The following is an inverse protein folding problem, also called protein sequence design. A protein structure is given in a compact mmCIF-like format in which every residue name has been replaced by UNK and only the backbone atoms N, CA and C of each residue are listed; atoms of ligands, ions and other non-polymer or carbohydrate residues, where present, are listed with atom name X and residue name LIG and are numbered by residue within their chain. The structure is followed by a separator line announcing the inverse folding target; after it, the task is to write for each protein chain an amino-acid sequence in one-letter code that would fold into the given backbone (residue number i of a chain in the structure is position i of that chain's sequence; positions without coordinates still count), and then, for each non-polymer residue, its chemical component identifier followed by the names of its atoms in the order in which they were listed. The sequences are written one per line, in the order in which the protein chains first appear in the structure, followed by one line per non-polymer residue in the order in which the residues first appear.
data_IF_879447748966
#
_entry.id   IF_879447748966
#
_cell.length_a   1.000
_cell.length_b   1.000
_cell.length_c   1.000
_cell.angle_alpha   90.00
_cell.angle_beta   90.00
_cell.angle_gamma   90.00
#
_symmetry.space_group_name_H-M   'P 1'
#
loop_
_entity.id
_entity.type
_entity.pdbx_description
1 polymer ?
#
# COMPACT_ATOMS: atom_id res chain seq x y z
N UNK A 1 -16.85 -50.76 -63.28
CA UNK A 1 -17.74 -49.51 -62.65
C UNK A 1 -16.21 -48.46 -61.89
N UNK A 2 -15.94 -47.63 -62.45
CA UNK A 2 -15.49 -46.33 -61.36
C UNK A 2 -14.24 -47.14 -60.52
N UNK A 3 -12.87 -46.91 -60.82
CA UNK A 3 -11.91 -46.01 -60.83
C UNK A 3 -11.90 -45.07 -59.23
N UNK A 4 -10.77 -45.46 -58.88
CA UNK A 4 -9.95 -44.32 -57.80
C UNK A 4 -8.63 -44.31 -58.13
N UNK A 5 -8.13 -43.22 -58.73
CA UNK A 5 -6.88 -42.55 -59.16
C UNK A 5 -6.82 -41.24 -58.58
N UNK A 6 -6.17 -41.31 -56.84
CA UNK A 6 -4.90 -40.63 -56.54
C UNK A 6 -4.88 -39.02 -57.39
N UNK A 7 -4.62 -38.10 -56.77
CA UNK A 7 -3.88 -37.02 -56.36
C UNK A 7 -3.77 -35.78 -55.35
N UNK A 8 -2.61 -36.00 -54.71
CA UNK A 8 -2.09 -34.78 -53.96
C UNK A 8 -2.65 -33.18 -54.05
N UNK A 9 -2.91 -32.94 -52.87
CA UNK A 9 -2.93 -31.23 -52.62
C UNK A 9 -2.39 -31.29 -51.49
N UNK A 10 -1.18 -30.70 -51.72
CA UNK A 10 -0.19 -29.90 -50.78
C UNK A 10 -0.57 -28.85 -50.32
N UNK A 11 -0.71 -28.49 -48.83
CA UNK A 11 -0.04 -27.15 -47.84
C UNK A 11 -1.39 -25.65 -48.13
N UNK A 12 -1.39 -25.20 -47.45
CA UNK A 12 -1.55 -24.09 -46.27
C UNK A 12 -3.25 -24.24 -46.11
N UNK A 13 -2.98 -23.03 -44.27
CA UNK A 13 -2.32 -22.10 -44.45
C UNK A 13 -2.11 -21.91 -42.59
N UNK A 14 -1.48 -21.86 -41.88
CA UNK A 14 -1.28 -21.53 -40.46
C UNK A 14 -2.23 -20.56 -40.00
N UNK A 15 -3.97 -20.64 -39.35
CA UNK A 15 -4.00 -19.60 -38.83
C UNK A 15 -3.38 -19.29 -37.58
N UNK A 16 -2.22 -18.37 -38.16
CA UNK A 16 -1.53 -16.93 -37.09
C UNK A 16 -2.65 -16.14 -37.23
N UNK A 17 -3.58 -16.33 -36.29
CA UNK A 17 -4.28 -15.26 -36.21
C UNK A 17 -3.83 -14.70 -34.88
N UNK A 18 -2.92 -13.39 -35.58
CA UNK A 18 -2.48 -12.17 -34.17
C UNK A 18 -3.50 -11.73 -33.89
N UNK A 19 -4.13 -12.49 -33.05
CA UNK A 19 -4.91 -11.47 -32.29
C UNK A 19 -4.45 -10.23 -31.04
N UNK A 20 -4.86 -9.50 -32.31
CA UNK A 20 -5.20 -8.15 -32.05
C UNK A 20 -5.65 -7.81 -30.60
N UNK A 21 -5.06 -8.57 -29.40
CA UNK A 21 -5.32 -7.74 -28.25
C UNK A 21 -4.67 -6.31 -27.99
N UNK A 22 -5.26 -5.29 -28.99
CA UNK A 22 -5.11 -4.06 -28.38
C UNK A 22 -4.90 -4.05 -27.17
N UNK A 23 -3.49 -3.61 -27.32
CA UNK A 23 -3.05 -3.32 -25.23
C UNK A 23 -3.93 -2.26 -25.30
N UNK A 24 -4.41 -2.46 -24.43
CA UNK A 24 -5.77 -1.43 -24.02
C UNK A 24 -5.13 -0.32 -22.79
N UNK A 25 -4.93 0.49 -23.60
CA UNK A 25 -3.96 1.77 -22.57
C UNK A 25 -4.10 2.14 -21.59
N UNK A 26 -4.04 0.65 -20.93
CA UNK A 26 -4.12 0.48 -18.84
C UNK A 26 -3.44 2.06 -18.44
N UNK A 27 -3.86 3.24 -18.69
CA UNK A 27 -3.40 4.46 -18.13
C UNK A 27 -2.75 4.36 -16.61
N UNK A 28 -1.43 4.49 -16.73
CA UNK A 28 -0.36 4.17 -15.61
C UNK A 28 -1.56 3.60 -13.91
N UNK A 29 -2.25 2.76 -13.52
CA UNK A 29 -2.67 2.71 -12.30
C UNK A 29 -1.44 2.42 -11.40
N UNK A 30 -0.28 3.33 -11.50
CA UNK A 30 0.66 3.61 -10.70
C UNK A 30 0.06 4.81 -10.09
N UNK A 31 1.32 4.94 -8.46
CA UNK A 31 1.34 5.67 -7.66
C UNK A 31 2.25 6.88 -8.68
N UNK A 32 1.19 8.73 -8.45
CA UNK A 32 1.81 9.26 -8.75
C UNK A 32 1.94 10.76 -7.99
N UNK A 33 2.36 11.82 -8.41
CA UNK A 33 2.39 12.52 -7.23
C UNK A 33 0.97 13.70 -7.73
N UNK A 34 0.50 14.47 -6.33
CA UNK A 34 -0.79 15.15 -6.05
C UNK A 34 -2.05 14.04 -5.78
N UNK A 35 -1.57 12.66 -5.67
CA UNK A 35 -2.56 11.72 -5.36
C UNK A 35 -2.37 12.02 -3.32
N UNK A 36 -4.09 11.70 -3.11
CA UNK A 36 -4.18 11.54 -2.00
C UNK A 36 -4.83 10.56 -1.29
N UNK A 37 -4.60 9.73 -0.32
CA UNK A 37 -5.17 8.19 0.08
C UNK A 37 -4.70 7.74 1.39
N UNK A 38 -4.87 6.24 1.15
CA UNK A 38 -4.10 5.71 2.28
C UNK A 38 -2.95 4.58 1.20
N UNK A 39 -2.17 4.73 2.39
CA UNK A 39 -0.93 3.47 1.83
C UNK A 39 -1.17 2.44 2.88
N UNK A 40 -1.18 1.09 2.39
CA UNK A 40 -1.62 -0.01 3.13
C UNK A 40 -0.49 -1.18 2.76
N UNK A 41 -0.12 -1.71 4.00
CA UNK A 41 1.06 -2.93 4.18
C UNK A 41 0.01 -4.15 4.42
N UNK A 42 0.83 -4.93 3.41
CA UNK A 42 -0.07 -6.67 3.52
C UNK A 42 1.08 -7.69 3.65
N UNK A 43 0.73 -8.91 4.11
CA UNK A 43 1.18 -9.62 4.18
C UNK A 43 1.13 -10.99 3.36
N UNK A 44 1.90 -10.68 1.90
CA UNK A 44 1.87 -11.49 0.83
C UNK A 44 0.91 -11.53 -0.52
N UNK A 45 -0.58 -11.20 0.22
CA UNK A 45 -1.93 -11.34 -0.68
C UNK A 45 -2.63 -10.10 -1.23
N UNK A 46 -1.82 -8.98 -2.06
CA UNK A 46 -1.68 -7.96 -1.88
C UNK A 46 -3.68 -8.24 -2.70
N UNK A 47 -3.91 -8.92 -3.48
CA UNK A 47 -5.72 -9.07 -4.03
C UNK A 47 -6.20 -9.16 -3.02
N UNK A 48 -6.55 -9.96 -2.00
CA UNK A 48 -6.95 -10.08 -0.70
C UNK A 48 -7.16 -8.97 -0.19
N UNK A 49 -6.26 -8.17 0.41
CA UNK A 49 -5.39 -7.54 1.10
C UNK A 49 -6.38 -5.95 0.60
N UNK A 50 -6.46 -5.90 -0.84
CA UNK A 50 -7.02 -4.95 -1.42
C UNK A 50 -8.93 -5.03 -1.56
N UNK A 51 -9.35 -6.64 -1.38
CA UNK A 51 -10.98 -6.16 -0.89
C UNK A 51 -10.84 -6.23 0.23
N UNK A 52 -10.47 -6.29 1.29
CA UNK A 52 -10.44 -6.57 2.46
C UNK A 52 -10.23 -5.09 2.86
N UNK A 53 -9.56 -4.34 2.46
CA UNK A 53 -9.41 -3.26 2.49
C UNK A 53 -10.62 -2.14 1.54
N UNK A 54 -10.76 -2.19 0.85
CA UNK A 54 -12.35 -1.95 -0.19
C UNK A 54 -13.27 -1.87 1.23
N UNK A 55 -13.85 -3.02 1.43
CA UNK A 55 -14.45 -3.51 2.81
C UNK A 55 -14.33 -3.16 3.92
N UNK A 56 -13.32 -2.61 4.43
CA UNK A 56 -13.18 -2.36 5.52
C UNK A 56 -13.15 -0.20 5.41
N UNK A 57 -12.64 -0.29 4.49
CA UNK A 57 -12.83 1.32 3.96
C UNK A 57 -14.02 1.89 3.80
N UNK A 58 -15.05 0.92 2.97
CA UNK A 58 -16.61 1.48 3.17
C UNK A 58 -17.04 1.22 3.89
N UNK A 59 -17.04 0.72 4.96
CA UNK A 59 -17.84 0.21 6.50
C UNK A 59 -17.70 1.38 6.81
N UNK A 60 -16.60 2.06 7.41
CA UNK A 60 -16.30 3.05 8.06
C UNK A 60 -16.87 4.78 7.28
N UNK A 61 -16.39 4.70 5.98
CA UNK A 61 -16.38 6.01 5.24
C UNK A 61 -18.18 5.85 4.99
N UNK A 62 -19.11 4.94 5.00
CA UNK A 62 -20.36 5.14 5.20
C UNK A 62 -20.83 5.73 6.13
N UNK A 63 -19.99 5.53 7.96
CA UNK A 63 -20.62 5.54 8.92
C UNK A 63 -20.49 7.52 9.36
N UNK A 64 -19.00 7.81 8.50
CA UNK A 64 -18.89 8.91 8.93
C UNK A 64 -19.28 9.91 7.63
N UNK A 65 -19.00 9.79 6.32
CA UNK A 65 -19.44 10.76 5.13
C UNK A 65 -20.90 9.92 4.24
N UNK A 66 -21.70 8.93 5.02
CA UNK A 66 -22.42 9.16 4.47
C UNK A 66 -22.70 8.03 3.38
N UNK A 67 -24.05 7.62 2.59
CA UNK A 67 -24.16 6.73 1.52
C UNK A 67 -22.98 6.97 -0.06
N UNK A 68 -22.70 6.44 -0.28
CA UNK A 68 -21.93 6.85 -1.73
C UNK A 68 -22.70 7.74 -2.66
N UNK A 69 -22.80 9.29 -2.60
CA UNK A 69 -23.35 9.79 -3.60
C UNK A 69 -22.33 9.68 -5.04
N UNK A 70 -22.45 8.76 -5.78
CA UNK A 70 -22.58 8.53 -6.98
C UNK A 70 -23.40 9.45 -8.05
N UNK A 71 -21.91 10.90 -8.66
CA UNK A 71 -22.99 11.77 -8.92
C UNK A 71 -23.87 10.86 -10.26
N UNK A 72 -25.11 10.93 -10.07
CA UNK A 72 -26.11 11.09 -11.43
C UNK A 72 -25.94 11.91 -12.20
N UNK A 73 -25.01 12.20 -13.16
CA UNK A 73 -24.35 13.33 -14.35
C UNK A 73 -25.77 13.62 -14.94
N UNK A 74 -26.52 14.79 -14.42
CA UNK A 74 -27.61 15.60 -14.77
C UNK A 74 -27.38 16.09 -16.10
N UNK A 75 -27.71 15.24 -17.28
CA UNK A 75 -27.63 16.14 -18.48
C UNK A 75 -28.71 15.54 -18.99
N UNK A 76 -29.83 16.54 -19.15
CA UNK A 76 -30.99 16.28 -20.00
C UNK A 76 -30.70 15.77 -21.15
N UNK A 77 -32.04 15.13 -21.49
CA UNK A 77 -32.36 14.97 -22.97
C UNK A 77 -33.82 14.32 -22.91
N UNK A 78 -34.70 15.30 -21.44
CA UNK A 78 -36.58 14.97 -22.23
C UNK A 78 -36.71 14.93 -23.77
N UNK A 79 -37.36 13.60 -23.78
CA UNK A 79 -38.12 13.05 -25.22
C UNK A 79 -39.20 12.12 -24.36
N UNK A 80 -40.37 12.73 -23.92
CA UNK A 80 -41.79 11.89 -23.90
C UNK A 80 -41.82 11.00 -25.48
N UNK A 81 -41.86 9.42 -25.82
CA UNK A 81 -42.57 8.83 -26.49
C UNK A 81 -42.83 7.73 -25.87
N UNK A 82 -43.86 7.83 -25.92
CA UNK A 82 -44.84 6.55 -25.67
C UNK A 82 -44.43 5.01 -25.29
N UNK A 83 -45.54 5.16 -24.67
CA UNK A 83 -45.60 3.16 -23.30
C UNK A 83 -45.87 2.34 -24.48
N UNK A 84 -44.85 1.62 -24.90
CA UNK A 84 -45.52 0.41 -25.34
C UNK A 84 -44.71 -0.76 -24.22
N UNK A 85 -45.48 -1.57 -23.66
CA UNK A 85 -45.23 -2.82 -22.64
C UNK A 85 -44.01 -3.01 -22.35
N UNK A 86 -43.19 -2.59 -21.51
CA UNK A 86 -42.09 -2.92 -21.22
C UNK A 86 -42.15 -4.34 -20.52
N UNK A 87 -41.61 -4.80 -20.95
CA UNK A 87 -41.35 -6.88 -21.19
C UNK A 87 -40.55 -6.32 -19.73
N UNK A 88 -40.44 -7.39 -18.78
CA UNK A 88 -40.48 -7.30 -17.01
C UNK A 88 -38.84 -7.90 -16.99
N UNK A 89 -38.63 -8.70 -18.48
CA UNK A 89 -37.22 -9.11 -18.58
C UNK A 89 -36.04 -7.97 -19.46
N UNK A 90 -36.60 -7.21 -20.20
CA UNK A 90 -36.46 -6.26 -20.57
C UNK A 90 -35.95 -4.71 -19.89
N UNK A 91 -36.71 -4.55 -18.78
CA UNK A 91 -36.34 -3.87 -17.84
C UNK A 91 -35.14 -4.53 -16.90
N UNK A 92 -35.20 -5.47 -16.28
CA UNK A 92 -34.58 -6.15 -15.21
C UNK A 92 -33.02 -6.33 -16.00
N UNK A 93 -33.01 -6.25 -17.62
CA UNK A 93 -31.88 -6.27 -18.36
C UNK A 93 -31.05 -4.96 -18.52
N UNK A 94 -32.32 -4.17 -18.36
CA UNK A 94 -31.71 -2.46 -18.76
C UNK A 94 -30.95 -1.89 -17.37
N UNK A 95 -31.90 -2.36 -16.03
CA UNK A 95 -30.96 -2.58 -14.75
C UNK A 95 -29.88 -2.93 -14.65
N UNK A 96 -29.76 -4.25 -14.76
CA UNK A 96 -28.92 -4.97 -14.55
C UNK A 96 -27.83 -4.55 -15.75
N UNK A 97 -27.64 -4.32 -16.81
CA UNK A 97 -26.59 -3.49 -17.71
C UNK A 97 -26.74 -1.80 -17.43
N UNK A 98 -27.17 -1.17 -16.63
CA UNK A 98 -26.97 0.17 -15.62
C UNK A 98 -26.29 -0.04 -14.41
N UNK A 99 -26.30 -0.63 -14.03
CA UNK A 99 -25.49 -1.56 -12.68
C UNK A 99 -24.11 -2.18 -12.92
N UNK A 100 -24.24 -2.75 -14.47
CA UNK A 100 -22.33 -2.77 -14.49
C UNK A 100 -21.97 -1.52 -14.97
N UNK A 101 -22.82 -0.88 -15.85
CA UNK A 101 -22.09 -0.03 -16.75
C UNK A 101 -21.86 1.58 -15.50
N UNK A 102 -22.22 1.57 -14.39
CA UNK A 102 -21.81 2.31 -13.12
C UNK A 102 -21.03 1.62 -12.57
N UNK A 103 -20.89 0.16 -12.52
CA UNK A 103 -19.81 -0.13 -12.24
C UNK A 103 -18.26 -0.19 -12.39
N UNK A 104 -18.27 0.13 -14.03
CA UNK A 104 -16.97 0.52 -14.74
C UNK A 104 -16.63 1.93 -15.13
N UNK A 105 -17.60 3.42 -14.65
CA UNK A 105 -17.37 4.40 -15.14
C UNK A 105 -17.44 5.69 -14.22
N UNK A 106 -18.02 5.15 -13.22
CA UNK A 106 -18.51 6.29 -11.97
C UNK A 106 -16.90 6.41 -11.32
N UNK A 107 -16.60 7.37 -10.62
CA UNK A 107 -15.75 7.81 -10.22
C UNK A 107 -15.71 7.36 -8.31
N UNK A 108 -15.37 6.01 -8.44
CA UNK A 108 -15.32 5.53 -6.78
C UNK A 108 -15.09 6.26 -5.68
N UNK A 109 -15.42 6.37 -4.75
CA UNK A 109 -14.69 7.06 -3.44
C UNK A 109 -13.15 6.58 -2.94
N UNK A 110 -12.57 5.19 -3.72
CA UNK A 110 -11.65 4.18 -3.67
C UNK A 110 -11.16 3.77 -4.45
N UNK A 111 -10.10 3.94 -4.90
CA UNK A 111 -9.70 3.42 -6.08
C UNK A 111 -7.69 2.59 -6.02
N UNK A 112 -7.80 1.64 -6.03
CA UNK A 112 -6.99 0.94 -5.77
C UNK A 112 -5.50 1.05 -7.04
N UNK A 113 -4.18 1.30 -6.87
CA UNK A 113 -3.16 2.06 -7.34
C UNK A 113 -2.26 1.10 -6.91
N UNK A 114 -1.20 0.43 -8.13
CA UNK A 114 -0.05 -0.21 -7.77
C UNK A 114 0.89 1.14 -7.11
N UNK A 115 1.51 0.51 -6.17
CA UNK A 115 2.21 1.46 -4.83
C UNK A 115 3.63 1.66 -5.84
N UNK A 116 3.97 0.75 -6.74
CA UNK A 116 5.08 -0.26 -6.88
C UNK A 116 6.31 -0.74 -6.12
N UNK A 117 5.68 -0.89 -4.85
CA UNK A 117 6.36 -1.54 -4.02
C UNK A 117 5.60 -2.90 -3.68
N UNK A 118 6.28 -3.88 -3.29
CA UNK A 118 5.96 -5.47 -3.28
C UNK A 118 5.09 -5.43 -1.46
N UNK A 119 3.69 -5.93 -1.95
CA UNK A 119 3.09 -5.96 -0.56
C UNK A 119 2.72 -4.63 0.17
N UNK A 120 2.69 -3.20 -0.51
CA UNK A 120 1.92 -2.13 -0.65
C UNK A 120 1.29 -2.32 -1.27
N UNK A 121 -0.40 -1.58 -1.14
CA UNK A 121 -1.34 -0.96 -2.15
C UNK A 121 -1.67 -0.25 -1.48
N UNK A 122 -1.60 1.18 -2.72
CA UNK A 122 -2.01 2.82 -2.61
C UNK A 122 -3.75 2.43 -2.85
N UNK A 123 -4.29 2.93 -2.11
CA UNK A 123 -6.11 3.48 -2.27
C UNK A 123 -5.78 4.96 -2.37
N UNK A 124 -6.16 5.10 -3.77
CA UNK A 124 -6.27 6.58 -3.53
C UNK A 124 -8.18 7.04 -3.57
N UNK A 125 -8.42 7.88 -2.74
CA UNK A 125 -9.01 8.60 -1.85
C UNK A 125 -9.76 9.77 -2.73
N UNK A 126 -11.20 10.06 -3.11
CA UNK A 126 -11.39 11.39 -3.75
C UNK A 126 -12.27 12.27 -2.68
N UNK A 127 -12.04 13.04 -2.59
CA UNK A 127 -13.57 14.16 -1.88
C UNK A 127 -13.29 13.90 -0.31
N UNK A 128 -12.26 12.98 0.25
CA UNK A 128 -12.43 12.31 1.43
C UNK A 128 -10.64 12.60 2.15
N UNK A 129 -11.13 13.03 3.43
CA UNK A 129 -9.88 13.29 4.33
C UNK A 129 -9.52 11.38 4.69
N UNK A 130 -8.52 11.33 4.34
CA UNK A 130 -7.64 10.21 4.63
C UNK A 130 -7.63 9.59 6.14
N UNK A 131 -7.51 10.91 6.60
CA UNK A 131 -6.36 11.15 7.62
C UNK A 131 -7.64 10.95 9.29
N UNK A 132 -8.91 11.50 9.37
CA UNK A 132 -10.15 11.03 9.78
C UNK A 132 -10.54 9.79 9.86
N UNK A 133 -10.56 9.58 8.59
CA UNK A 133 -11.09 7.85 8.17
C UNK A 133 -9.97 7.17 8.48
N UNK A 134 -8.75 7.22 8.38
CA UNK A 134 -7.59 6.17 9.21
C UNK A 134 -7.93 5.86 10.93
N UNK A 135 -7.51 7.18 11.23
CA UNK A 135 -7.50 7.60 12.83
C UNK A 135 -9.16 7.14 13.36
N UNK A 136 -10.08 6.91 13.06
CA UNK A 136 -11.35 6.56 13.45
C UNK A 136 -11.51 5.51 13.24
N UNK A 137 -10.87 4.61 12.58
CA UNK A 137 -11.16 2.95 12.14
C UNK A 137 -9.85 2.58 13.20
N UNK A 138 -8.91 3.30 13.39
CA UNK A 138 -7.58 2.85 14.55
C UNK A 138 -8.42 3.13 16.13
N UNK A 139 -9.03 4.38 16.38
CA UNK A 139 -9.58 4.60 17.06
C UNK A 139 -11.14 3.28 17.57
N UNK A 140 -11.49 3.00 16.79
CA UNK A 140 -12.67 2.06 16.97
C UNK A 140 -11.94 0.34 17.21
N UNK A 141 -11.08 0.06 16.51
CA UNK A 141 -10.19 -1.01 16.69
C UNK A 141 -9.34 -0.90 17.96
N UNK A 142 -9.10 -0.01 18.55
CA UNK A 142 -8.46 0.33 19.52
C UNK A 142 -9.32 0.10 20.95
N UNK A 143 -10.74 0.89 20.72
CA UNK A 143 -11.78 0.76 21.89
C UNK A 143 -12.77 -0.99 21.98
N UNK A 144 -12.83 -1.70 20.75
CA UNK A 144 -13.45 -2.70 20.62
C UNK A 144 -12.40 -3.45 21.10
N UNK A 145 -11.53 -3.59 20.77
CA UNK A 145 -9.73 -4.84 20.59
C UNK A 145 -10.22 -6.02 19.55
N UNK A 146 -11.57 -5.40 18.66
CA UNK A 146 -11.93 -6.82 17.43
C UNK A 146 -10.71 -6.69 16.39
N UNK A 147 -10.39 -7.54 16.24
CA UNK A 147 -9.62 -8.08 14.77
C UNK A 147 -10.69 -7.78 13.58
N UNK A 148 -10.49 -7.00 12.47
CA UNK A 148 -11.27 -6.89 11.49
C UNK A 148 -10.73 -7.36 10.39
N UNK A 149 -9.91 -7.27 9.92
CA UNK A 149 -9.05 -7.88 9.00
C UNK A 149 -7.60 -9.16 9.59
N UNK A 150 -7.55 -10.14 8.58
CA UNK A 150 -6.01 -10.63 8.62
C UNK A 150 -5.08 -10.64 8.08
N UNK A 151 -5.25 -9.39 6.80
CA UNK A 151 -4.15 -9.45 5.63
C UNK A 151 -3.63 -8.20 5.90
N UNK A 152 -4.49 -7.25 6.12
CA UNK A 152 -3.95 -5.76 6.73
C UNK A 152 -2.98 -5.91 7.56
N UNK A 153 -1.67 -5.05 7.68
CA UNK A 153 -0.92 -5.28 8.81
C UNK A 153 -1.18 -3.68 9.28
N UNK A 154 -0.75 -2.65 8.09
CA UNK A 154 -1.00 -0.82 8.60
C UNK A 154 -1.30 -0.19 7.32
N UNK A 155 -1.88 0.63 7.84
CA UNK A 155 -2.90 1.36 7.21
C UNK A 155 -2.49 3.42 7.77
N UNK A 156 -1.40 3.57 6.40
CA UNK A 156 -1.25 4.91 6.80
C UNK A 156 -1.72 5.93 5.60
N UNK A 157 -2.42 7.17 6.79
CA UNK A 157 -2.80 7.90 5.42
C UNK A 157 -1.73 9.05 5.05
N UNK A 158 -2.13 9.20 3.50
CA UNK A 158 -0.90 9.91 2.72
C UNK A 158 -2.12 11.48 2.21
N UNK A 159 -1.89 12.49 3.47
CA UNK A 159 -2.83 13.73 3.04
C UNK A 159 -1.83 14.79 1.87
N UNK A 160 -0.62 14.32 1.90
CA UNK A 160 0.23 14.95 0.68
C UNK A 160 0.86 13.68 0.14
N UNK A 161 1.24 13.92 -1.50
CA UNK A 161 2.61 13.44 -2.26
C UNK A 161 3.22 14.36 -3.46
N UNK A 162 4.59 13.98 -3.07
CA UNK A 162 5.35 14.95 -3.83
C UNK A 162 6.56 13.87 -4.43
N UNK A 163 7.89 14.75 -5.53
CA UNK A 163 9.00 14.48 -6.08
C UNK A 163 9.56 13.71 -4.78
N UNK A 164 10.54 12.28 -4.63
CA UNK A 164 11.02 12.06 -3.91
C UNK A 164 12.71 12.59 -4.09
N UNK A 165 13.03 13.94 -4.87
CA UNK A 165 13.74 15.09 -5.05
C UNK A 165 13.66 15.49 -3.22
N UNK A 166 15.19 15.57 -2.61
CA UNK A 166 15.38 16.89 -1.69
C UNK A 166 14.84 18.21 -1.55
N UNK A 167 15.34 18.73 -2.76
CA UNK A 167 14.56 19.86 -3.17
C UNK A 167 13.26 19.95 -3.45
N UNK A 168 12.76 19.35 -4.11
CA UNK A 168 11.15 18.97 -4.04
C UNK A 168 10.38 18.99 -2.67
N UNK A 169 11.03 17.67 -2.08
CA UNK A 169 10.65 17.63 -0.22
C UNK A 169 10.41 18.71 -0.16
N UNK A 170 11.18 19.13 0.41
CA UNK A 170 12.00 20.52 1.55
C UNK A 170 10.80 21.48 0.78
N UNK A 171 10.55 21.99 -0.39
CA UNK A 171 9.98 22.86 -1.08
C UNK A 171 8.11 22.71 -0.92
N UNK A 172 7.45 21.55 -1.05
CA UNK A 172 6.61 21.45 -0.72
C UNK A 172 6.29 21.08 1.13
N UNK A 173 7.16 20.39 1.99
CA UNK A 173 7.06 20.36 3.34
C UNK A 173 7.03 21.69 4.06
N UNK A 174 7.75 22.72 3.26
CA UNK A 174 7.58 23.92 3.93
C UNK A 174 6.28 24.59 3.82
N UNK A 175 5.51 24.49 2.80
CA UNK A 175 4.16 25.14 3.01
C UNK A 175 3.33 23.76 3.22
N UNK A 176 3.05 22.45 3.22
CA UNK A 176 2.79 21.56 4.01
C UNK A 176 2.56 21.91 5.53
N UNK A 177 3.28 22.03 6.11
CA UNK A 177 3.75 21.53 7.48
C UNK A 177 3.40 22.92 7.94
N UNK A 178 3.32 24.28 7.61
CA UNK A 178 2.12 25.40 8.56
C UNK A 178 1.06 25.06 8.87
N UNK A 179 0.13 24.34 9.05
CA UNK A 179 -1.22 24.43 9.52
C UNK A 179 -0.81 23.89 10.50
N UNK A 180 0.23 23.02 10.87
CA UNK A 180 0.54 21.97 11.90
C UNK A 180 1.13 22.87 12.97
N UNK A 181 2.72 23.56 12.07
CA UNK A 181 3.51 23.86 12.78
C UNK A 181 4.04 25.14 12.73
N UNK A 182 3.15 26.01 12.29
CA UNK A 182 2.96 27.34 12.67
C UNK A 182 2.83 27.81 13.34
N UNK A 183 3.45 29.31 13.93
CA UNK A 183 2.58 29.97 14.91
C UNK A 183 1.13 30.58 14.58
N UNK A 184 0.12 30.14 15.42
CA UNK A 184 0.11 30.05 17.19
C UNK A 184 0.39 28.26 17.71
N UNK A 185 0.26 27.47 16.58
CA UNK A 185 0.23 25.83 16.64
C UNK A 185 1.82 25.76 17.53
N UNK A 186 1.82 24.67 18.37
CA UNK A 186 3.12 24.36 18.62
C UNK A 186 3.04 23.03 18.64
N UNK A 187 3.86 22.03 18.88
CA UNK A 187 3.81 20.66 19.17
C UNK A 187 4.96 19.51 19.12
N UNK A 188 5.02 19.07 20.28
CA UNK A 188 6.00 18.06 20.15
C UNK A 188 5.73 16.88 18.87
N UNK A 189 6.87 16.70 18.34
CA UNK A 189 7.01 15.61 16.89
C UNK A 189 7.88 15.05 17.16
N UNK A 190 7.54 13.64 16.31
CA UNK A 190 8.73 12.63 15.56
C UNK A 190 8.58 12.58 14.16
N UNK A 191 9.63 12.59 13.62
CA UNK A 191 9.70 11.91 11.84
C UNK A 191 9.41 10.22 11.64
N UNK A 192 9.03 9.57 11.14
CA UNK A 192 8.85 7.94 10.81
C UNK A 192 8.83 8.56 9.31
N UNK A 193 10.10 8.49 9.07
CA UNK A 193 11.06 7.97 7.73
C UNK A 193 11.00 6.59 7.06
N UNK A 194 10.48 6.32 5.88
CA UNK A 194 10.95 4.79 5.68
C UNK A 194 10.73 5.32 3.90
N UNK A 195 11.55 4.51 3.25
CA UNK A 195 12.46 3.99 1.38
C UNK A 195 11.91 2.91 1.39
N UNK A 196 11.11 3.02 0.71
CA UNK A 196 11.18 1.73 -0.70
C UNK A 196 11.61 1.78 -2.12
N UNK A 197 12.04 0.54 -2.61
CA UNK A 197 12.30 0.90 -3.92
C UNK A 197 13.18 2.03 -4.32
N UNK A 198 13.86 2.66 -3.52
CA UNK A 198 14.56 4.16 -3.59
C UNK A 198 15.98 3.87 -2.69
N UNK A 199 16.76 4.48 -3.36
CA UNK A 199 18.54 4.76 -3.38
C UNK A 199 18.88 5.87 -2.73
N UNK A 200 18.14 6.99 -3.71
CA UNK A 200 18.35 8.26 -3.51
C UNK A 200 18.24 8.98 -2.07
N UNK A 201 18.13 8.37 -1.27
CA UNK A 201 17.41 9.53 -0.16
C UNK A 201 18.20 8.76 0.94
N UNK A 202 19.16 9.41 1.77
CA UNK A 202 19.57 8.93 3.28
C UNK A 202 18.57 9.31 4.33
N UNK A 203 18.52 8.30 4.87
CA UNK A 203 17.64 8.48 5.90
C UNK A 203 17.78 9.93 6.63
N UNK A 204 18.70 10.10 7.19
CA UNK A 204 19.45 11.07 8.16
C UNK A 204 19.78 12.01 7.91
N UNK A 205 19.77 12.42 6.37
CA UNK A 205 19.93 13.94 5.97
C UNK A 205 18.59 14.61 5.63
N UNK A 206 17.60 13.75 4.88
CA UNK A 206 16.25 13.88 5.46
C UNK A 206 15.33 14.65 6.54
N UNK A 207 15.67 13.66 7.55
CA UNK A 207 15.29 13.53 8.83
C UNK A 207 15.85 14.95 9.43
N UNK A 208 17.39 15.42 9.31
CA UNK A 208 17.88 16.59 9.54
C UNK A 208 17.38 17.83 8.77
N UNK A 209 16.91 18.12 7.59
CA UNK A 209 15.99 18.68 6.93
C UNK A 209 15.30 18.88 7.06
N UNK A 210 13.90 17.85 7.53
CA UNK A 210 12.75 18.07 7.84
C UNK A 210 12.54 19.06 9.34
N UNK A 211 13.27 18.42 10.13
CA UNK A 211 13.90 18.79 11.60
C UNK A 211 14.04 20.03 11.74
N UNK A 212 14.65 20.87 10.73
CA UNK A 212 15.30 21.59 10.54
C UNK A 212 14.07 23.12 10.07
N UNK A 213 13.30 22.34 9.09
CA UNK A 213 12.08 23.02 8.81
C UNK A 213 10.92 23.28 9.77
N UNK A 214 10.76 22.51 10.56
CA UNK A 214 9.81 22.89 11.26
C UNK A 214 10.39 23.32 12.39
N UNK A 215 11.63 23.57 12.57
CA UNK A 215 12.66 24.22 13.95
C UNK A 215 12.31 25.88 13.39
N UNK A 216 12.43 26.36 12.14
CA UNK A 216 12.76 27.21 11.63
C UNK A 216 11.04 27.85 11.19
N UNK A 217 9.78 27.06 11.62
CA UNK A 217 8.46 27.30 11.12
C UNK A 217 7.78 28.00 12.66
N UNK A 218 8.41 27.41 14.19
CA UNK A 218 8.34 27.52 14.77
C UNK A 218 9.14 26.95 15.90
N UNK A 219 10.23 28.03 16.88
CA UNK A 219 10.74 27.47 17.64
C UNK A 219 10.61 26.39 18.99
N UNK A 220 9.31 26.75 18.96
CA UNK A 220 8.38 26.37 20.30
C UNK A 220 8.20 24.82 19.96
N UNK A 221 8.43 24.13 18.40
CA UNK A 221 8.08 22.71 18.14
C UNK A 221 9.76 22.37 18.84
N UNK A 222 9.23 21.22 19.13
CA UNK A 222 10.27 20.08 20.19
C UNK A 222 10.19 18.83 19.75
N UNK A 223 11.33 17.66 19.40
CA UNK A 223 11.58 16.56 19.01
C UNK A 223 11.12 15.74 20.18
N UNK A 224 9.87 14.68 20.33
CA UNK A 224 10.35 13.79 21.26
C UNK A 224 10.11 12.26 20.41
N UNK A 225 10.74 11.80 21.00
CA UNK A 225 10.59 10.19 20.26
C UNK A 225 10.30 8.99 20.67
N UNK A 226 9.88 9.95 22.57
CA UNK A 226 9.15 8.54 23.02
C UNK A 226 7.66 8.84 23.08
N UNK A 227 7.17 10.06 23.43
CA UNK A 227 5.57 10.43 23.15
C UNK A 227 5.32 11.68 22.45
N UNK A 228 5.38 11.56 21.20
CA UNK A 228 5.43 12.95 20.37
C UNK A 228 3.90 12.68 20.35
N UNK A 229 2.84 14.36 20.33
CA UNK A 229 1.91 14.47 20.15
C UNK A 229 2.04 14.49 18.42
N UNK A 230 2.34 14.95 17.57
CA UNK A 230 2.81 14.34 16.29
C UNK A 230 3.73 14.12 15.31
N UNK A 231 2.95 13.07 15.01
CA UNK A 231 4.37 12.13 13.96
C UNK A 231 4.23 12.39 12.36
N UNK A 232 5.23 13.41 12.25
CA UNK A 232 5.05 13.46 10.33
C UNK A 232 6.00 11.86 9.88
N UNK A 233 5.09 11.64 8.83
CA UNK A 233 5.27 10.40 8.43
C UNK A 233 5.80 10.62 7.14
N UNK A 234 6.74 9.65 6.87
CA UNK A 234 7.38 10.36 5.54
C UNK A 234 7.67 8.95 4.46
N UNK A 235 7.15 8.42 3.73
CA UNK A 235 7.33 7.41 2.86
C UNK A 235 7.31 7.41 1.44
N UNK A 236 9.06 7.48 1.12
CA UNK A 236 9.38 7.31 -0.23
C UNK A 236 9.46 5.76 -0.88
N UNK A 237 8.37 6.04 -1.89
CA UNK A 237 7.93 4.59 -2.61
C UNK A 237 8.68 4.97 -4.25
N UNK A 238 9.98 4.39 -4.63
CA UNK A 238 10.04 4.43 -6.13
C UNK A 238 10.49 6.59 -6.28
N UNK A 239 9.73 7.11 -7.53
CA UNK A 239 10.03 8.27 -7.34
C UNK A 239 9.16 9.25 -6.47
N UNK A 240 8.45 8.44 -5.43
CA UNK A 240 7.20 9.72 -5.09
C UNK A 240 7.14 9.36 -3.47
N UNK A 241 6.99 10.63 -2.75
CA UNK A 241 7.37 10.62 -1.17
C UNK A 241 5.32 11.08 -1.08
N UNK A 242 5.17 9.79 -0.28
CA UNK A 242 4.01 10.28 0.66
C UNK A 242 4.37 10.81 2.13
N UNK A 243 3.19 12.09 2.18
CA UNK A 243 3.90 12.57 3.68
C UNK A 243 2.18 12.27 4.64
N UNK A 244 2.30 12.42 5.56
CA UNK A 244 1.16 12.70 6.24
C UNK A 244 1.92 13.15 7.93
N UNK A 245 0.75 14.09 8.42
CA UNK A 245 0.80 14.34 9.94
C UNK A 245 -0.44 13.63 10.40
N UNK A 246 -0.18 12.56 11.68
CA UNK A 246 -0.80 12.01 12.46
C UNK A 246 -0.71 12.08 13.83
N UNK A 247 -1.66 12.44 14.55
CA UNK A 247 -1.79 12.23 15.87
C UNK A 247 -1.82 10.71 16.59
N UNK A 248 -1.46 10.65 17.82
CA UNK A 248 -1.96 8.90 18.47
C UNK A 248 -1.06 7.93 17.81
N UNK A 249 0.06 8.17 17.24
CA UNK A 249 0.73 7.14 16.06
C UNK A 249 1.24 5.91 17.09
N UNK A 250 1.97 6.45 18.69
CA UNK A 250 2.51 5.45 19.51
C UNK A 250 1.10 4.51 19.94
N UNK A 251 0.35 5.52 20.42
CA UNK A 251 -1.00 4.79 21.11
C UNK A 251 -1.66 3.65 19.85
N UNK A 252 -1.28 4.18 18.77
CA UNK A 252 -2.16 3.38 17.73
C UNK A 252 -0.91 2.04 17.10
N UNK A 253 0.10 1.83 17.97
CA UNK A 253 0.91 0.85 17.91
C UNK A 253 1.74 0.91 16.16
N UNK A 254 2.17 2.19 15.81
CA UNK A 254 2.38 2.45 14.31
C UNK A 254 1.33 2.29 13.62
N UNK A 255 0.36 2.63 13.73
CA UNK A 255 -0.71 2.62 12.69
C UNK A 255 -0.88 0.90 12.53
N UNK A 256 -0.25 0.09 13.07
CA UNK A 256 -0.56 -1.54 12.49
C UNK A 256 -2.06 -2.09 12.99
N UNK A 257 -2.70 -2.30 12.40
CA UNK A 257 -4.25 -2.77 12.03
C UNK A 257 -4.19 -4.11 13.18
N UNK A 258 -3.25 -5.18 13.08
CA UNK A 258 -3.47 -6.23 13.91
C UNK A 258 -2.55 -6.05 15.18
N UNK A 259 -1.83 -4.84 15.40
CA UNK A 259 -0.84 -4.87 17.18
C UNK A 259 -1.85 -4.37 17.69
N UNK A 260 -2.88 -2.93 16.82
CA UNK A 260 -3.57 -1.93 17.91
C UNK A 260 -4.48 -2.59 19.32
N UNK A 261 -5.40 -3.69 18.69
CA UNK A 261 -6.28 -4.99 18.98
C UNK A 261 -5.42 -5.88 20.01
N UNK A 262 -4.30 -5.73 20.60
CA UNK A 262 -3.54 -6.22 21.52
C UNK A 262 -3.12 -5.83 22.32
N UNK A 263 -3.24 -6.17 24.00
CA UNK A 263 -3.23 -5.75 25.40
C UNK A 263 -1.87 -5.37 25.43
N UNK A 264 -1.65 -4.22 26.38
CA UNK A 264 -0.48 -4.12 26.82
C UNK A 264 0.15 -5.07 27.46
N UNK A 265 0.86 -5.92 27.27
CA UNK A 265 1.40 -6.67 28.09
C UNK A 265 2.72 -5.99 28.70
N UNK A 266 2.80 -5.73 29.77
CA UNK A 266 3.56 -4.43 30.18
C UNK A 266 4.71 -5.50 29.99
N UNK A 267 5.54 -4.65 29.24
CA UNK A 267 7.18 -5.58 28.47
C UNK A 267 7.99 -5.03 30.05
N UNK A 268 8.19 -6.24 30.85
CA UNK A 268 9.44 -5.66 32.16
C UNK A 268 10.90 -5.24 31.39
N UNK A 269 10.91 -4.12 32.04
CA UNK A 269 12.24 -2.87 31.46
C UNK A 269 13.51 -3.27 31.62
N UNK A 270 14.50 -4.07 31.28
CA UNK A 270 15.74 -4.48 31.15
C UNK A 270 16.34 -5.16 30.01
N UNK A 271 17.14 -3.81 29.59
CA UNK A 271 18.52 -4.61 29.27
C UNK A 271 18.89 -4.90 27.65
N UNK A 272 19.41 -3.64 26.72
CA UNK A 272 19.83 -3.90 25.44
C UNK A 272 20.93 -5.23 25.37
N UNK A 273 20.28 -5.97 23.57
CA UNK A 273 21.25 -6.47 23.53
C UNK A 273 21.16 -5.82 21.66
N UNK A 274 22.21 -5.45 21.09
CA UNK A 274 22.41 -5.32 19.92
C UNK A 274 22.60 -6.46 19.05
N UNK A 275 21.56 -6.78 18.56
CA UNK A 275 21.79 -7.55 17.22
C UNK A 275 21.89 -6.55 15.95
N UNK A 276 23.02 -6.57 15.26
CA UNK A 276 23.19 -5.59 14.15
C UNK A 276 22.94 -7.28 13.17
N UNK A 277 21.44 -6.66 12.30
CA UNK A 277 21.57 -7.54 10.89
C UNK A 277 22.18 -7.30 9.79
N UNK A 278 23.33 -7.59 9.78
CA UNK A 278 23.78 -8.06 8.55
C UNK A 278 24.60 -9.12 8.61
N UNK A 279 24.69 -9.49 7.77
CA UNK A 279 25.06 -10.98 6.78
C UNK A 279 23.80 -11.93 6.88
N UNK A 280 23.38 -12.04 5.96
CA UNK A 280 22.92 -13.74 5.48
C UNK A 280 23.32 -13.74 3.81
N UNK A 281 24.71 -13.68 3.66
CA UNK A 281 25.14 -14.32 2.61
C UNK A 281 26.33 -14.84 2.55
N UNK A 282 26.21 -16.03 1.69
CA UNK A 282 27.42 -17.40 2.45
C UNK A 282 27.33 -18.47 3.37
N UNK A 283 26.00 -19.18 3.14
CA UNK A 283 26.38 -20.56 3.80
C UNK A 283 25.48 -21.68 2.32
N UNK A 284 26.53 -21.48 1.48
CA UNK A 284 27.02 -22.16 0.54
C UNK A 284 28.90 -22.39 0.15
N UNK A 285 29.04 -23.57 0.16
CA UNK A 285 30.43 -24.30 0.42
C UNK A 285 31.65 -24.23 2.04
N UNK A 286 30.59 -24.72 2.56
CA UNK A 286 31.38 -25.32 3.65
C UNK A 286 31.06 -26.87 4.61
N UNK A 287 30.94 -27.91 3.11
CA UNK A 287 30.75 -29.27 3.48
C UNK A 287 31.26 -30.17 2.23
N UNK A 288 32.68 -30.15 2.41
CA UNK A 288 33.52 -30.53 1.35
C UNK A 288 35.16 -30.70 2.05
N UNK A 289 35.00 -30.99 3.28
CA UNK A 289 36.11 -31.16 3.55
C UNK A 289 36.68 -31.45 5.20
N UNK A 290 35.96 -32.63 5.37
CA UNK A 290 36.66 -33.49 6.52
C UNK A 290 35.65 -34.60 6.87
N UNK A 291 36.21 -35.56 6.10
CA UNK A 291 35.67 -37.26 6.17
C UNK A 291 36.99 -37.59 5.53
N UNK A 292 37.81 -37.37 5.65
CA UNK A 292 39.13 -38.02 5.06
C UNK A 292 40.49 -38.18 6.05
N UNK A 293 40.43 -38.37 7.34
CA UNK A 293 41.55 -38.60 8.49
C UNK A 293 40.97 -39.42 9.10
N UNK A 294 39.59 -40.40 9.06
CA UNK A 294 39.97 -41.61 9.91
C UNK A 294 39.63 -42.94 9.23
N UNK A 295 40.61 -43.31 8.14
CA UNK A 295 40.82 -44.92 7.66
C UNK A 295 41.89 -45.00 7.41
N UNK A 296 43.21 -44.48 7.99
CA UNK A 296 44.45 -45.15 7.53
C UNK A 296 45.15 -44.31 9.03
N UNK A 297 45.15 -45.74 10.10
CA UNK A 297 46.45 -46.03 11.18
C UNK A 297 45.22 -47.03 11.93
N UNK A 298 45.04 -47.90 11.88
CA UNK A 298 44.64 -49.80 12.35
C UNK A 298 44.69 -50.35 11.37
N UNK A 299 46.18 -51.40 10.94
CA UNK A 299 46.13 -52.57 11.07
C UNK A 299 47.77 -52.97 10.01
N UNK A 300 48.29 -52.93 11.13
CA UNK A 300 49.78 -53.75 11.04
C UNK A 300 50.94 -53.36 11.87
N UNK A 301 50.92 -54.16 12.79
CA UNK A 301 52.22 -54.74 14.05
C UNK A 301 51.54 -55.95 14.56
N UNK A 302 51.69 -56.84 13.51
CA UNK A 302 51.97 -58.85 14.37
C UNK A 302 52.88 -58.82 14.95
N UNK A 303 52.88 -60.07 16.10
CA UNK A 303 53.97 -60.33 16.47
C UNK A 303 55.80 -60.75 17.52
N UNK A 304 55.29 -60.55 18.84
CA UNK A 304 56.20 -60.99 19.38
C UNK A 304 56.18 -61.22 20.80
N UNK A 305 56.44 -62.79 21.62
CA UNK A 305 56.47 -63.78 21.88
C UNK A 305 54.71 -63.68 23.19
#
# INVERSE_FOLDING_TARGET
MSAAQNESRKRSKKRYGAGHHSKRWKGSRELEVGMEGILITCNMNERKCTAEAFNLLSEYAEQLYGPEKLQENAGSSSDEEEAEEEDVDVALKKEVAQLQASGTKQERRFQALDSGANNVIFIRTQNLESDKLVHHILSDLHMTKKKKSRVILRMLPVTGTCKAFQEDMVKYLTTFLEPWFKTPNCATYQIAFKARNSSHNKRDEIIKSIAGLVGKLNPKNKVDLTNPELTIIVEVIKAVCCISVVKDYTLYRKYNVQEVVKEDVPKPDGTAAKIDSNTTEKKEKQDARETDKEKKKVVGKTRLK
#
